data_IF_847469460694
#
_entry.id   IF_847469460694
#
_cell.length_a   1.000
_cell.length_b   1.000
_cell.length_c   1.000
_cell.angle_alpha   90.00
_cell.angle_beta   90.00
_cell.angle_gamma   90.00
#
_symmetry.space_group_name_H-M   'P 1'
#
loop_
_entity.id
_entity.type
_entity.pdbx_description
1 polymer ?
#
# COMPACT_ATOMS: atom_id res chain seq x y z
N UNK A 1 -7.62 -39.96 -21.67
CA UNK A 1 -7.20 -39.51 -20.22
C UNK A 1 -6.48 -39.09 -19.19
N UNK A 2 -5.29 -39.84 -19.83
CA UNK A 2 -4.24 -39.36 -19.25
C UNK A 2 -3.50 -37.56 -19.25
N UNK A 3 -3.92 -36.95 -20.34
CA UNK A 3 -3.54 -35.81 -20.76
C UNK A 3 -4.50 -34.76 -19.82
N UNK A 4 -5.61 -35.10 -19.39
CA UNK A 4 -6.44 -34.17 -18.85
C UNK A 4 -5.60 -34.20 -17.54
N UNK A 5 -5.31 -35.23 -16.82
CA UNK A 5 -4.97 -35.51 -15.40
C UNK A 5 -3.63 -34.49 -14.99
N UNK A 6 -2.75 -34.75 -16.49
CA UNK A 6 -1.17 -33.72 -16.35
C UNK A 6 -1.41 -32.16 -16.60
N UNK A 7 -2.44 -32.24 -17.20
CA UNK A 7 -3.13 -30.68 -17.30
C UNK A 7 -3.43 -30.33 -16.13
N UNK A 8 -4.06 -30.75 -15.65
CA UNK A 8 -4.94 -30.29 -13.94
C UNK A 8 -3.62 -30.46 -12.98
N UNK A 9 -2.83 -30.91 -12.98
CA UNK A 9 -1.48 -31.08 -12.30
C UNK A 9 -0.57 -30.02 -12.28
N UNK A 10 -0.41 -29.47 -13.37
CA UNK A 10 0.21 -28.66 -14.02
C UNK A 10 -0.61 -27.19 -13.33
N UNK A 11 -1.75 -26.74 -13.79
CA UNK A 11 -2.63 -25.83 -13.52
C UNK A 11 -2.62 -25.76 -11.77
N UNK A 12 -2.76 -27.12 -11.20
CA UNK A 12 -2.99 -26.80 -9.76
C UNK A 12 -1.45 -26.43 -9.49
N UNK A 13 -0.41 -27.06 -9.81
CA UNK A 13 1.02 -26.96 -8.93
C UNK A 13 1.28 -24.84 -9.67
N UNK A 14 0.74 -24.67 -10.84
CA UNK A 14 0.58 -23.34 -11.23
C UNK A 14 0.36 -22.64 -10.22
N UNK A 15 -0.66 -22.72 -9.41
CA UNK A 15 -1.28 -22.21 -8.57
C UNK A 15 -0.84 -21.81 -7.25
N UNK A 16 -0.75 -23.13 -7.17
CA UNK A 16 0.44 -23.42 -5.51
C UNK A 16 1.36 -22.11 -5.84
N UNK A 17 2.53 -22.80 -6.37
CA UNK A 17 3.66 -21.71 -6.68
C UNK A 17 3.55 -19.82 -7.12
N UNK A 18 2.39 -19.64 -7.75
CA UNK A 18 2.41 -18.37 -8.12
C UNK A 18 2.04 -18.12 -6.53
N UNK A 19 0.76 -18.84 -5.88
CA UNK A 19 0.20 -18.35 -4.44
C UNK A 19 1.20 -18.38 -3.41
N UNK A 20 2.17 -19.38 -2.93
CA UNK A 20 3.21 -19.08 -2.96
C UNK A 20 4.23 -18.09 -2.99
N UNK A 21 4.83 -17.69 -4.15
CA UNK A 21 5.28 -16.66 -4.62
C UNK A 21 4.59 -15.22 -3.80
N UNK A 22 3.84 -15.15 -4.27
CA UNK A 22 2.94 -14.01 -3.90
C UNK A 22 2.69 -13.67 -2.35
N UNK A 23 2.18 -14.84 -1.78
CA UNK A 23 2.73 -14.59 -0.05
C UNK A 23 3.61 -14.69 0.10
N UNK A 24 4.90 -14.93 -0.50
CA UNK A 24 5.86 -14.72 -0.34
C UNK A 24 6.86 -13.33 -0.14
N UNK A 25 6.12 -12.60 -1.63
CA UNK A 25 6.38 -11.32 -1.81
C UNK A 25 5.74 -10.10 -0.85
N UNK A 26 4.63 -10.45 -0.55
CA UNK A 26 4.04 -9.42 -0.02
C UNK A 26 3.53 -9.81 1.90
N UNK A 27 3.33 -11.27 1.94
CA UNK A 27 2.57 -11.55 3.25
C UNK A 27 3.80 -11.88 4.25
N UNK A 28 4.89 -12.56 3.63
CA UNK A 28 6.10 -12.86 4.24
C UNK A 28 7.16 -12.37 5.41
N UNK A 29 6.81 -12.86 6.69
CA UNK A 29 8.06 -12.14 7.57
C UNK A 29 9.52 -12.01 6.80
N UNK A 30 9.96 -12.43 5.92
CA UNK A 30 11.10 -13.38 5.56
C UNK A 30 11.45 -12.05 3.80
N UNK A 31 12.53 -11.16 4.20
CA UNK A 31 12.38 -10.56 2.76
C UNK A 31 12.76 -8.74 2.98
N UNK A 32 12.52 -8.56 4.07
CA UNK A 32 12.45 -7.20 4.82
C UNK A 32 12.79 -6.66 5.65
N UNK A 33 14.13 -6.25 6.08
CA UNK A 33 14.26 -5.64 7.26
C UNK A 33 13.86 -3.64 7.72
N UNK A 34 13.20 -3.91 8.50
CA UNK A 34 12.27 -2.47 9.00
C UNK A 34 13.81 -1.86 9.25
N UNK A 35 13.87 -0.57 8.93
CA UNK A 35 14.87 0.57 9.20
C UNK A 35 14.92 0.34 10.93
N UNK A 36 15.75 0.40 11.48
CA UNK A 36 16.56 0.66 12.79
C UNK A 36 15.28 1.71 13.69
N UNK A 37 14.82 2.52 12.88
CA UNK A 37 13.75 3.45 13.56
C UNK A 37 12.31 3.43 12.87
N UNK A 38 11.57 2.59 12.77
CA UNK A 38 10.45 2.62 11.85
C UNK A 38 9.80 3.91 12.22
N UNK A 39 8.68 4.92 11.25
CA UNK A 39 8.07 5.54 11.84
C UNK A 39 6.97 4.79 13.16
N UNK A 40 6.96 6.12 13.90
CA UNK A 40 5.47 5.32 14.88
C UNK A 40 3.94 5.31 14.74
N UNK A 41 3.78 4.13 14.69
CA UNK A 41 2.57 3.89 14.33
C UNK A 41 1.28 3.87 15.65
N UNK A 42 0.66 4.81 15.92
CA UNK A 42 -0.29 4.60 16.83
C UNK A 42 -1.19 3.76 16.79
N UNK A 43 -1.04 2.91 18.07
CA UNK A 43 -1.62 1.74 18.30
C UNK A 43 -3.00 1.47 18.56
N UNK A 44 -3.36 3.48 19.39
CA UNK A 44 -4.36 3.62 19.69
C UNK A 44 -5.61 3.75 18.83
N UNK A 45 -5.48 4.49 17.61
CA UNK A 45 -5.77 4.63 16.52
C UNK A 45 -6.41 3.13 16.21
N UNK A 46 -7.95 2.83 15.79
CA UNK A 46 -8.54 1.94 15.32
C UNK A 46 -8.11 1.96 13.83
N UNK A 47 -8.26 3.10 13.32
CA UNK A 47 -7.89 3.40 11.62
C UNK A 47 -7.19 4.56 11.82
N UNK A 48 -6.43 4.46 10.62
CA UNK A 48 -5.33 5.45 10.02
C UNK A 48 -5.41 6.12 9.29
N UNK A 49 -5.89 6.91 8.45
CA UNK A 49 -5.92 8.08 7.44
C UNK A 49 -4.60 8.05 6.43
N UNK A 50 -4.85 7.31 5.17
CA UNK A 50 -3.70 7.13 4.44
C UNK A 50 -3.89 7.39 3.02
N UNK A 51 -3.31 8.53 2.26
CA UNK A 51 -3.68 9.18 0.93
C UNK A 51 -3.26 8.61 0.10
N UNK A 52 -3.78 7.86 -0.97
CA UNK A 52 -3.05 7.41 -1.99
C UNK A 52 -3.04 7.57 -3.29
N UNK A 53 -2.11 7.92 -4.27
CA UNK A 53 -2.08 8.85 -5.50
C UNK A 53 -2.12 7.56 -6.84
N UNK A 54 -1.35 6.31 -6.49
CA UNK A 54 -0.46 5.37 -7.38
C UNK A 54 -1.70 4.19 -7.48
N UNK A 55 -0.68 2.83 -7.52
CA UNK A 55 -1.19 1.80 -7.72
C UNK A 55 -2.13 1.51 -6.91
N UNK A 56 -2.00 1.79 -5.40
CA UNK A 56 -2.75 1.43 -4.10
C UNK A 56 -4.42 1.91 -4.46
N UNK A 57 -4.53 2.95 -5.26
CA UNK A 57 -6.21 3.40 -6.12
C UNK A 57 -7.10 2.43 -6.50
N UNK A 58 -6.01 0.77 -6.59
CA UNK A 58 -6.98 -0.49 -7.31
C UNK A 58 -6.88 -1.13 -5.95
N UNK A 59 -8.47 -1.67 -5.88
CA UNK A 59 -8.98 -2.58 -4.61
C UNK A 59 -8.08 -3.80 -4.21
N UNK A 60 -7.97 -4.83 -5.93
CA UNK A 60 -7.11 -5.90 -5.69
C UNK A 60 -5.76 -5.48 -4.90
N UNK A 61 -5.26 -4.47 -5.46
CA UNK A 61 -3.59 -4.45 -5.01
C UNK A 61 -3.80 -3.74 -3.25
N UNK A 62 -5.14 -3.31 -3.32
CA UNK A 62 -4.73 -2.86 -1.72
C UNK A 62 -5.42 -4.42 -0.99
N UNK A 63 -6.49 -5.38 -1.34
CA UNK A 63 -6.07 -6.55 -0.75
C UNK A 63 -5.10 -7.04 -0.81
N UNK A 64 -4.56 -7.28 -2.18
CA UNK A 64 -3.06 -8.23 -2.09
C UNK A 64 -1.91 -8.01 -1.08
N UNK A 65 -2.24 -6.57 -0.89
CA UNK A 65 -0.79 -6.37 0.26
C UNK A 65 -1.40 -6.08 1.74
N UNK A 66 -2.72 -5.73 1.77
CA UNK A 66 -3.04 -5.80 2.70
C UNK A 66 -3.67 -7.05 3.81
N UNK A 67 -4.18 -7.93 2.75
CA UNK A 67 -5.10 -8.99 3.45
C UNK A 67 -6.40 -7.85 3.80
N UNK A 68 -6.79 -6.96 3.75
CA UNK A 68 -7.97 -6.12 4.10
C UNK A 68 -8.94 -5.88 2.80
N UNK A 69 -10.29 -6.53 2.76
CA UNK A 69 -11.03 -6.16 1.46
C UNK A 69 -11.69 -5.31 1.74
N UNK A 70 -12.15 -4.60 2.87
CA UNK A 70 -12.71 -3.87 3.56
C UNK A 70 -11.92 -2.49 4.21
N UNK A 71 -11.06 -2.17 3.24
CA UNK A 71 -10.74 -1.10 3.55
C UNK A 71 -11.86 0.26 3.09
N UNK A 72 -12.54 1.22 3.35
CA UNK A 72 -12.97 2.40 3.15
C UNK A 72 -11.99 3.51 2.21
N UNK A 73 -12.23 3.32 1.29
CA UNK A 73 -11.97 4.81 -0.12
C UNK A 73 -13.02 5.57 -0.24
N UNK A 74 -12.48 6.83 0.05
CA UNK A 74 -13.36 8.27 -0.82
C UNK A 74 -12.23 8.81 -1.49
N UNK A 75 -12.74 9.37 -2.78
CA UNK A 75 -11.98 10.57 -3.00
C UNK A 75 -11.39 11.60 -2.25
N UNK A 76 -9.95 12.21 -2.56
CA UNK A 76 -9.46 12.91 -2.04
C UNK A 76 -7.85 13.75 -2.55
N UNK A 77 -8.06 15.29 -2.35
CA UNK A 77 -7.33 15.68 -3.14
C UNK A 77 -6.31 16.60 -1.95
N UNK A 78 -4.77 16.54 -2.67
CA UNK A 78 -3.85 16.94 -1.75
C UNK A 78 -3.48 18.55 -2.07
N UNK A 79 -3.66 19.18 -1.58
CA UNK A 79 -2.64 20.58 -2.40
C UNK A 79 -1.62 20.91 -1.74
N UNK A 80 -0.67 21.86 -2.59
CA UNK A 80 0.74 22.01 -2.32
C UNK A 80 1.50 21.36 -2.91
N UNK A 81 1.07 19.90 -3.37
CA UNK A 81 2.03 19.19 -4.12
C UNK A 81 1.62 19.26 -5.83
N UNK A 82 2.60 18.74 -6.06
CA UNK A 82 2.70 17.92 -8.00
C UNK A 82 2.90 16.63 -7.92
N UNK A 83 2.15 15.69 -8.50
CA UNK A 83 2.85 14.41 -9.04
C UNK A 83 3.55 14.15 -9.95
N UNK A 84 4.73 13.74 -10.05
CA UNK A 84 5.70 13.61 -10.52
C UNK A 84 5.85 11.89 -11.07
N UNK A 85 5.30 11.61 -11.38
CA UNK A 85 5.54 9.94 -12.02
C UNK A 85 4.64 9.16 -10.71
N UNK A 86 5.83 8.74 -10.14
CA UNK A 86 5.61 7.81 -9.05
C UNK A 86 6.12 8.53 -7.63
N UNK A 87 6.02 9.50 -7.76
CA UNK A 87 6.17 10.08 -6.45
C UNK A 87 5.58 11.75 -6.77
N UNK A 88 5.35 12.25 -5.43
CA UNK A 88 4.89 13.77 -4.70
C UNK A 88 6.03 14.86 -4.81
N UNK A 89 6.32 15.83 -5.80
CA UNK A 89 6.85 17.17 -4.55
C UNK A 89 6.41 18.67 -4.40
N UNK A 90 6.77 19.08 -3.30
CA UNK A 90 6.01 20.51 -3.02
C UNK A 90 5.67 21.12 -4.18
N UNK A 91 4.68 22.09 -4.30
CA UNK A 91 4.77 22.61 -5.71
C UNK A 91 3.55 23.62 -5.01
N UNK A 92 3.71 25.03 -5.11
CA UNK A 92 2.69 26.39 -4.54
C UNK A 92 1.81 26.63 -6.00
N UNK A 93 0.49 26.51 -5.24
CA UNK A 93 -0.53 26.10 -5.98
C UNK A 93 -0.40 24.73 -7.07
N UNK A 94 0.26 23.30 -6.40
CA UNK A 94 -0.03 22.41 -7.05
C UNK A 94 -0.81 21.20 -5.96
N UNK A 95 -2.01 20.61 -7.50
CA UNK A 95 -2.94 19.75 -6.68
C UNK A 95 -2.03 18.27 -7.01
N UNK A 96 -3.14 17.16 -6.25
CA UNK A 96 -2.56 15.74 -6.48
C UNK A 96 -3.78 15.34 -6.28
N UNK A 97 -4.76 14.80 -7.13
CA UNK A 97 -5.96 14.01 -7.24
C UNK A 97 -5.72 12.53 -6.60
N UNK A 98 -6.37 11.49 -5.84
CA UNK A 98 -6.31 10.81 -5.35
C UNK A 98 -7.28 10.12 -4.44
N UNK A 99 -6.94 8.78 -3.43
CA UNK A 99 -7.89 8.48 -2.71
C UNK A 99 -7.12 8.83 -1.12
N UNK A 100 -8.29 8.37 -0.23
CA UNK A 100 -8.02 8.61 1.41
C UNK A 100 -8.80 7.08 1.61
N UNK A 101 -7.59 6.10 2.30
CA UNK A 101 -7.73 5.31 2.97
C UNK A 101 -8.02 5.46 4.30
N UNK A 102 -9.08 4.34 4.35
CA UNK A 102 -8.59 4.63 6.45
C UNK A 102 -8.61 2.64 6.15
N UNK A 103 -7.13 2.44 7.13
CA UNK A 103 -6.74 1.38 6.88
C UNK A 103 -6.56 1.01 8.26
N UNK A 104 -6.72 -0.16 9.11
CA UNK A 104 -6.53 -0.60 10.39
C UNK A 104 -4.52 -0.66 10.74
N UNK A 105 -4.21 -0.82 11.66
CA UNK A 105 -2.99 -0.60 11.84
C UNK A 105 -1.99 -1.46 11.54
N UNK A 106 -2.78 -3.31 11.54
CA UNK A 106 -2.25 -3.98 10.66
C UNK A 106 -2.00 -3.87 9.26
N UNK A 107 -2.81 -3.30 8.85
CA UNK A 107 -2.98 -3.00 7.41
C UNK A 107 -1.93 -1.75 6.65
N UNK A 108 -2.06 -0.62 8.11
CA UNK A 108 -0.78 0.41 7.70
C UNK A 108 0.75 -0.12 7.77
N UNK A 109 1.13 -1.36 8.68
CA UNK A 109 2.27 -1.51 9.06
C UNK A 109 2.77 -3.09 7.50
N UNK A 110 1.55 -3.26 6.68
CA UNK A 110 2.11 -4.25 5.63
C UNK A 110 1.77 -2.90 4.48
N UNK A 111 1.51 -1.99 4.25
CA UNK A 111 1.66 -0.79 3.96
C UNK A 111 2.81 -0.57 3.75
N UNK A 112 3.32 -0.18 4.97
CA UNK A 112 5.02 0.21 5.28
C UNK A 112 5.40 -0.79 4.96
N UNK A 113 5.73 -2.42 4.58
CA UNK A 113 6.24 -2.96 4.26
C UNK A 113 6.22 -3.01 3.01
N UNK A 114 5.63 -2.81 1.93
CA UNK A 114 5.02 -2.57 0.86
C UNK A 114 6.14 -1.38 -0.24
N UNK A 115 5.24 -0.55 0.54
CA UNK A 115 6.23 0.88 0.21
C UNK A 115 7.91 1.09 0.48
N UNK A 116 8.22 -0.25 1.22
CA UNK A 116 9.77 -0.63 1.90
C UNK A 116 10.42 0.45 2.08
N UNK A 117 9.31 0.99 3.81
CA UNK A 117 9.44 2.75 4.70
C UNK A 117 11.37 2.24 4.48
N UNK A 118 11.64 3.72 4.62
CA UNK A 118 12.94 4.12 4.84
C UNK A 118 14.28 3.19 4.06
N UNK A 119 13.68 2.59 3.22
CA UNK A 119 14.63 2.28 1.83
C UNK A 119 13.94 2.99 0.40
N UNK A 120 12.89 3.11 0.27
CA UNK A 120 12.41 3.66 -0.70
C UNK A 120 11.48 4.68 -0.70
N UNK A 121 10.73 4.69 0.01
CA UNK A 121 10.06 5.41 0.69
C UNK A 121 9.45 5.92 2.42
N UNK A 122 9.14 6.99 2.16
CA UNK A 122 9.13 7.29 3.87
C UNK A 122 7.65 8.18 4.05
N UNK A 123 7.10 7.83 5.50
CA UNK A 123 5.88 8.13 5.46
C UNK A 123 5.79 9.52 6.23
N UNK A 124 4.99 10.31 5.19
CA UNK A 124 5.15 11.78 5.58
C UNK A 124 3.41 11.98 5.86
N UNK A 125 2.98 13.02 7.00
CA UNK A 125 1.89 13.52 7.76
C UNK A 125 1.33 14.81 6.38
N UNK A 126 0.53 14.88 5.98
CA UNK A 126 -0.03 15.78 5.16
C UNK A 126 -1.05 15.66 5.53
N UNK A 127 -1.89 17.19 5.17
CA UNK A 127 -3.20 17.65 5.17
C UNK A 127 -4.12 17.69 3.81
N UNK A 128 -4.89 17.30 3.86
CA UNK A 128 -5.73 17.17 2.64
C UNK A 128 -6.59 18.48 2.30
N UNK A 129 -7.11 18.68 1.30
CA UNK A 129 -8.32 19.78 1.33
C UNK A 129 -8.82 19.98 1.70
N UNK A 130 -9.61 19.26 2.66
CA UNK A 130 -10.98 19.46 3.36
C UNK A 130 -10.45 18.99 4.83
N UNK A 131 -9.18 19.53 5.21
CA UNK A 131 -8.66 19.70 6.03
C UNK A 131 -8.26 18.62 7.18
N UNK A 132 -8.41 17.13 6.59
CA UNK A 132 -8.07 15.74 7.27
C UNK A 132 -6.81 15.45 6.98
N UNK A 133 -5.91 15.29 8.59
CA UNK A 133 -4.76 14.80 8.49
C UNK A 133 -4.91 13.61 7.80
N UNK A 134 -3.65 13.21 7.03
CA UNK A 134 -3.37 12.01 6.33
C UNK A 134 -1.51 11.50 6.00
N UNK A 135 -1.63 10.18 6.18
CA UNK A 135 -0.47 9.65 6.03
C UNK A 135 0.09 9.36 4.15
N UNK A 136 1.00 9.58 3.99
CA UNK A 136 1.53 9.82 2.68
C UNK A 136 2.49 9.42 2.22
N UNK A 137 2.88 8.58 1.44
CA UNK A 137 4.02 7.91 0.93
C UNK A 137 4.98 8.71 0.26
N UNK A 138 6.17 9.11 0.44
CA UNK A 138 6.89 10.19 -0.47
C UNK A 138 8.55 9.37 -0.82
N UNK A 139 8.41 9.16 -1.99
CA UNK A 139 10.03 8.77 -1.90
C UNK A 139 11.34 9.36 -1.65
N UNK A 140 12.33 8.82 -0.85
CA UNK A 140 13.59 9.40 -0.70
C UNK A 140 14.33 9.70 -1.10
#
# INVERSE_FOLDING_TARGET
MRWGIRLGIVLMLSTVVGGGYLWYTFRSPYGYEPPASPPIVDTRLERHAVFVYGTLRYDLIRWLVTGDSDIASSPATLKGYTRNDLDISPRVGGTVEGELLKVSTPALQRLDRYERIGARYRRVNVRLEDGTSAWVYRRI
#
